data_IF_580648768888
#
_entry.id   IF_580648768888
#
_cell.length_a   1.000
_cell.length_b   1.000
_cell.length_c   1.000
_cell.angle_alpha   90.00
_cell.angle_beta   90.00
_cell.angle_gamma   90.00
#
_symmetry.space_group_name_H-M   'P 1'
#
loop_
_entity.id
_entity.type
_entity.pdbx_description
1 polymer ?
#
# COMPACT_ATOMS: atom_id res chain seq x y z
N UNK A 1 33.91 16.37 4.85
CA UNK A 1 33.93 14.80 4.32
C UNK A 1 32.16 14.69 4.43
N UNK A 2 31.24 15.37 4.54
CA UNK A 2 30.40 15.20 3.89
C UNK A 2 29.67 14.81 2.71
N UNK A 3 30.05 15.85 1.62
CA UNK A 3 29.65 15.84 0.25
C UNK A 3 30.09 14.76 -0.73
N UNK A 4 31.40 14.00 -0.72
CA UNK A 4 31.76 12.69 -1.45
C UNK A 4 30.81 11.78 -1.03
N UNK A 5 30.51 11.27 0.24
CA UNK A 5 29.64 10.27 0.48
C UNK A 5 27.89 10.37 0.05
N UNK A 6 28.07 11.39 -0.08
CA UNK A 6 26.29 11.63 -0.92
C UNK A 6 26.11 11.33 -2.42
N UNK A 7 27.17 11.03 -3.03
CA UNK A 7 27.55 10.63 -4.51
C UNK A 7 27.16 9.33 -4.91
N UNK A 8 27.62 8.50 -3.71
CA UNK A 8 27.89 7.01 -4.22
C UNK A 8 26.61 6.02 -3.91
N UNK A 9 25.72 6.65 -3.17
CA UNK A 9 24.20 6.22 -2.40
C UNK A 9 23.70 6.02 -3.37
N UNK A 10 22.74 6.83 -4.26
CA UNK A 10 22.04 6.98 -5.30
C UNK A 10 21.97 5.78 -5.85
N UNK A 11 20.74 4.64 -6.17
CA UNK A 11 20.58 4.31 -7.68
C UNK A 11 20.16 5.21 -8.59
N UNK A 12 20.81 5.47 -9.71
CA UNK A 12 20.65 6.21 -10.96
C UNK A 12 19.33 5.91 -11.50
N UNK A 13 18.59 7.09 -11.79
CA UNK A 13 17.30 6.78 -12.73
C UNK A 13 17.33 5.80 -13.70
N UNK A 14 18.69 6.31 -14.48
CA UNK A 14 18.75 4.89 -15.64
C UNK A 14 19.19 3.80 -14.88
N UNK A 15 19.29 3.22 -14.13
CA UNK A 15 19.64 1.70 -14.03
C UNK A 15 18.11 1.74 -13.44
N UNK A 16 17.29 2.51 -13.23
CA UNK A 16 15.85 1.61 -13.07
C UNK A 16 15.12 1.72 -13.87
N UNK A 17 15.18 2.91 -15.00
CA UNK A 17 14.12 2.93 -15.96
C UNK A 17 14.34 1.85 -16.99
N UNK A 18 15.49 1.31 -17.18
CA UNK A 18 16.14 0.58 -18.58
C UNK A 18 15.53 -0.87 -18.38
N UNK A 19 14.05 -1.14 -18.35
CA UNK A 19 13.37 -2.10 -18.12
C UNK A 19 11.91 -2.03 -18.26
N UNK A 20 11.15 -2.39 -19.31
CA UNK A 20 9.80 -2.49 -19.72
C UNK A 20 8.65 -2.38 -17.93
N UNK A 21 8.07 -1.24 -17.98
CA UNK A 21 7.08 -1.09 -16.79
C UNK A 21 5.46 -1.46 -17.20
N UNK A 22 4.93 -2.18 -16.60
CA UNK A 22 3.91 -2.27 -16.99
C UNK A 22 2.93 -1.78 -18.03
N UNK A 23 3.70 -2.19 -19.41
CA UNK A 23 3.71 -2.04 -20.86
C UNK A 23 3.89 -0.96 -21.53
N UNK A 24 4.51 0.18 -20.55
CA UNK A 24 4.54 1.52 -20.87
C UNK A 24 6.07 1.38 -20.45
N UNK A 25 7.61 1.92 -20.72
CA UNK A 25 8.84 2.82 -21.20
C UNK A 25 8.26 3.79 -19.84
N UNK A 26 8.66 3.58 -19.00
CA UNK A 26 9.08 4.49 -17.93
C UNK A 26 10.15 5.29 -18.20
N UNK A 27 10.23 6.75 -18.82
CA UNK A 27 11.60 7.28 -19.03
C UNK A 27 11.92 7.86 -17.75
N UNK A 28 13.35 7.41 -18.00
CA UNK A 28 14.81 7.95 -17.02
C UNK A 28 14.54 9.08 -16.55
N UNK A 29 14.30 10.29 -17.35
CA UNK A 29 14.20 11.77 -17.21
C UNK A 29 12.95 11.68 -16.24
N UNK A 30 11.67 11.35 -16.62
CA UNK A 30 10.32 11.67 -15.97
C UNK A 30 10.49 10.65 -14.56
N UNK A 31 11.12 9.71 -14.38
CA UNK A 31 11.26 9.27 -12.84
C UNK A 31 12.17 9.70 -12.11
N UNK A 32 13.58 9.81 -13.14
CA UNK A 32 14.59 11.21 -12.06
C UNK A 32 13.79 12.96 -11.67
N UNK A 33 13.00 13.02 -12.41
CA UNK A 33 12.24 14.42 -12.06
C UNK A 33 11.28 14.09 -10.88
N UNK A 34 10.77 13.08 -10.91
CA UNK A 34 9.22 12.18 -9.76
C UNK A 34 10.21 12.30 -8.57
N UNK A 35 11.43 11.38 -8.27
CA UNK A 35 12.17 11.13 -7.05
C UNK A 35 12.89 12.69 -6.91
N UNK A 36 13.61 13.76 -7.48
CA UNK A 36 13.76 14.65 -6.94
C UNK A 36 12.54 16.31 -6.80
N UNK A 37 11.79 15.96 -7.08
CA UNK A 37 10.32 16.25 -6.65
C UNK A 37 9.49 15.24 -5.03
N UNK A 38 9.99 14.69 -5.25
CA UNK A 38 9.34 13.89 -4.40
C UNK A 38 10.42 14.15 -2.68
N UNK A 39 11.65 14.32 -3.07
CA UNK A 39 12.58 14.15 -1.94
C UNK A 39 12.49 15.74 -1.71
N UNK A 40 12.54 16.84 -2.53
CA UNK A 40 12.10 18.40 -1.92
C UNK A 40 11.12 17.74 -1.01
N UNK A 41 9.80 17.19 -1.34
CA UNK A 41 8.54 17.28 -0.87
C UNK A 41 8.49 17.26 0.66
N UNK A 42 9.58 15.76 0.76
CA UNK A 42 9.60 15.25 2.04
C UNK A 42 10.77 15.93 2.75
N UNK A 43 12.17 16.58 2.30
CA UNK A 43 12.91 16.62 3.66
C UNK A 43 13.06 18.13 2.69
N UNK A 44 12.77 19.19 2.10
CA UNK A 44 12.93 20.27 2.04
C UNK A 44 14.62 20.21 1.01
N UNK A 45 15.15 19.40 0.11
CA UNK A 45 15.79 19.63 -0.40
C UNK A 45 15.32 19.94 -1.82
N UNK A 46 16.85 20.95 -1.96
CA UNK A 46 17.27 21.80 -3.01
C UNK A 46 16.71 20.93 -4.37
N UNK A 47 16.52 21.45 -5.40
CA UNK A 47 15.89 20.70 -6.52
C UNK A 47 17.00 21.01 -7.68
N UNK A 48 18.46 19.90 -7.68
CA UNK A 48 19.80 20.39 -8.64
C UNK A 48 19.59 19.50 -9.83
N UNK A 49 20.16 20.07 -10.69
CA UNK A 49 20.26 19.35 -11.59
C UNK A 49 19.44 19.42 -12.30
N UNK A 50 18.33 19.91 -12.86
CA UNK A 50 16.96 19.47 -13.00
C UNK A 50 16.86 19.72 -14.73
N UNK A 51 16.39 18.82 -15.52
CA UNK A 51 16.05 19.35 -16.79
C UNK A 51 14.59 19.00 -17.39
N UNK A 52 14.71 20.32 -18.22
CA UNK A 52 13.32 20.42 -18.22
C UNK A 52 12.66 19.69 -19.28
N UNK A 53 11.20 19.10 -18.63
CA UNK A 53 10.42 17.99 -19.10
C UNK A 53 9.60 18.57 -20.35
N UNK A 54 9.33 17.97 -20.94
CA UNK A 54 8.17 17.97 -22.57
C UNK A 54 6.70 18.04 -22.09
N UNK A 55 6.17 18.54 -22.59
CA UNK A 55 4.82 18.89 -21.85
C UNK A 55 3.95 16.87 -21.65
N UNK A 56 4.34 16.07 -22.87
CA UNK A 56 4.16 14.56 -22.82
C UNK A 56 4.58 13.74 -21.48
N UNK A 57 6.16 14.69 -21.22
CA UNK A 57 6.75 14.26 -19.60
C UNK A 57 6.08 14.62 -18.37
N UNK A 58 5.15 15.56 -18.07
CA UNK A 58 5.15 16.19 -17.84
C UNK A 58 3.89 15.71 -16.90
N UNK A 59 2.95 15.24 -18.42
CA UNK A 59 2.06 14.28 -18.57
C UNK A 59 1.93 12.93 -17.72
N UNK A 60 3.02 12.48 -18.00
CA UNK A 60 3.26 10.97 -17.54
C UNK A 60 4.03 11.31 -16.23
N UNK A 61 4.52 12.27 -15.40
CA UNK A 61 4.89 12.63 -14.64
C UNK A 61 3.50 12.68 -13.30
N UNK A 62 2.52 13.24 -13.63
CA UNK A 62 1.50 13.12 -12.92
C UNK A 62 0.61 11.98 -13.04
N UNK A 63 0.60 11.38 -14.10
CA UNK A 63 0.18 9.98 -14.09
C UNK A 63 0.56 9.12 -12.93
N UNK A 64 1.94 9.42 -12.78
CA UNK A 64 2.81 8.59 -12.31
C UNK A 64 2.73 9.05 -10.81
N UNK A 65 2.22 10.71 -10.10
CA UNK A 65 2.36 10.96 -9.09
C UNK A 65 0.71 10.51 -8.64
N UNK A 66 -0.50 10.34 -9.22
CA UNK A 66 -1.95 10.18 -9.26
C UNK A 66 -1.55 8.57 -9.11
N UNK A 67 -1.31 7.81 -9.81
CA UNK A 67 -0.84 6.16 -9.43
C UNK A 67 -0.89 6.08 -8.24
N UNK A 68 0.56 6.83 -7.57
CA UNK A 68 0.72 6.55 -5.94
C UNK A 68 0.16 7.63 -5.40
N UNK A 69 -0.86 8.18 -5.36
CA UNK A 69 -1.38 9.07 -4.17
C UNK A 69 -0.64 9.66 -3.71
N UNK A 70 0.11 10.68 -4.39
CA UNK A 70 1.23 11.31 -4.00
C UNK A 70 1.15 13.23 -4.77
N UNK A 71 -0.27 12.86 -5.47
CA UNK A 71 -0.28 14.58 -6.51
C UNK A 71 -0.09 15.63 -5.45
N UNK A 72 -0.72 15.35 -4.30
CA UNK A 72 -0.61 16.30 -2.94
C UNK A 72 0.52 16.65 -3.10
N UNK A 73 1.11 15.41 -2.34
CA UNK A 73 2.73 15.62 -1.59
C UNK A 73 3.55 16.01 -3.07
N UNK A 74 3.63 15.62 -4.47
CA UNK A 74 4.41 16.11 -4.89
C UNK A 74 4.13 17.38 -5.48
N UNK A 75 3.10 18.10 -5.28
CA UNK A 75 2.94 19.49 -5.87
C UNK A 75 3.15 20.54 -4.22
N UNK A 76 3.63 19.66 -3.21
CA UNK A 76 4.85 21.12 -2.07
C UNK A 76 6.55 21.21 -3.28
N UNK A 77 6.80 20.73 -4.02
CA UNK A 77 7.91 20.41 -5.07
C UNK A 77 7.64 21.33 -5.77
N UNK A 78 6.00 21.99 -6.61
CA UNK A 78 6.20 22.67 -7.85
C UNK A 78 6.46 24.01 -7.85
N UNK A 79 6.59 24.81 -6.73
CA UNK A 79 7.49 26.36 -6.14
C UNK A 79 8.81 26.13 -6.05
N UNK A 80 9.55 25.14 -5.63
CA UNK A 80 11.03 24.54 -6.25
C UNK A 80 11.64 24.18 -7.36
N UNK A 81 10.61 24.14 -8.29
CA UNK A 81 11.28 24.36 -9.50
C UNK A 81 12.18 25.28 -10.74
N UNK A 82 13.81 25.01 -10.91
CA UNK A 82 14.04 26.20 -11.44
C UNK A 82 12.77 26.95 -12.28
N UNK A 83 13.27 28.16 -12.34
CA UNK A 83 12.56 29.66 -13.57
C UNK A 83 12.50 28.56 -14.26
N UNK A 84 11.39 28.63 -14.97
CA UNK A 84 11.12 28.51 -16.80
C UNK A 84 11.25 26.67 -16.97
N UNK A 85 11.14 26.01 -15.71
CA UNK A 85 10.53 24.46 -15.90
C UNK A 85 9.34 24.81 -15.45
N UNK A 86 8.54 25.18 -15.01
CA UNK A 86 6.98 24.77 -14.75
C UNK A 86 6.23 23.93 -15.83
N UNK A 87 5.27 23.55 -14.89
CA UNK A 87 4.49 22.04 -15.54
C UNK A 87 3.78 23.14 -16.47
N UNK A 88 3.27 23.19 -18.11
CA UNK A 88 2.09 23.33 -18.96
C UNK A 88 1.19 23.82 -17.93
N UNK A 89 -0.03 24.11 -18.19
CA UNK A 89 -1.57 24.96 -17.58
C UNK A 89 -2.49 23.20 -17.79
N UNK A 90 -2.40 23.06 -19.05
CA UNK A 90 -2.61 21.69 -19.30
C UNK A 90 -2.65 20.47 -18.34
N UNK A 91 -1.36 20.29 -17.35
CA UNK A 91 -1.41 19.23 -16.38
C UNK A 91 -1.70 19.94 -15.29
N UNK A 92 -1.27 21.20 -15.45
CA UNK A 92 -1.20 22.02 -13.97
C UNK A 92 -2.84 21.99 -13.37
N UNK A 93 -3.54 22.54 -13.94
CA UNK A 93 -4.37 23.00 -14.00
C UNK A 93 -5.54 21.60 -13.21
N UNK A 94 -5.80 19.92 -14.00
CA UNK A 94 -6.19 19.21 -13.28
C UNK A 94 -5.38 18.69 -12.11
N UNK A 95 -4.20 19.04 -11.69
CA UNK A 95 -3.31 18.47 -11.17
C UNK A 95 -3.97 18.99 -9.62
N UNK A 96 -3.87 20.79 -9.41
CA UNK A 96 -3.97 21.20 -8.51
C UNK A 96 -5.75 20.90 -8.33
N UNK A 97 -6.63 20.77 -8.87
CA UNK A 97 -7.97 20.03 -8.87
C UNK A 97 -7.88 19.39 -8.05
N UNK A 98 -6.88 17.86 -8.20
CA UNK A 98 -6.65 16.70 -7.28
C UNK A 98 -5.88 16.85 -5.91
N UNK A 99 -5.32 18.31 -5.34
CA UNK A 99 -5.24 18.92 -5.00
C UNK A 99 -5.67 18.84 -3.77
N UNK A 100 -6.67 20.13 -4.57
CA UNK A 100 -7.89 20.53 -3.36
C UNK A 100 -8.91 19.34 -3.19
N UNK A 101 -8.96 18.85 -3.96
CA UNK A 101 -10.22 17.65 -3.56
C UNK A 101 -8.83 16.70 -2.41
N UNK A 102 -8.41 16.30 -2.22
CA UNK A 102 -6.89 15.78 -1.34
C UNK A 102 -7.06 16.80 0.12
N UNK A 103 -6.68 18.14 0.03
CA UNK A 103 -6.94 18.36 1.26
C UNK A 103 -8.73 18.60 1.49
N UNK A 104 -10.05 18.92 0.94
CA UNK A 104 -11.03 18.36 0.87
C UNK A 104 -11.73 17.25 1.61
N UNK A 105 -10.80 16.02 1.52
CA UNK A 105 -10.95 14.81 2.20
C UNK A 105 -10.43 14.91 3.54
N UNK A 106 -9.51 15.66 3.30
CA UNK A 106 -8.50 15.24 4.55
C UNK A 106 -8.86 16.36 5.46
N UNK A 107 -9.89 17.54 5.33
CA UNK A 107 -10.70 18.36 6.54
C UNK A 107 -12.34 17.35 6.87
N UNK A 108 -12.48 16.38 5.95
CA UNK A 108 -13.52 15.71 6.02
C UNK A 108 -12.87 14.47 6.50
N UNK A 109 -12.07 14.12 7.03
CA UNK A 109 -11.19 12.67 7.61
C UNK A 109 -11.05 13.67 9.31
N UNK A 110 -10.42 15.21 9.28
CA UNK A 110 -10.03 15.39 10.29
C UNK A 110 -11.38 15.85 11.58
N UNK A 111 -12.57 16.14 10.52
CA UNK A 111 -14.08 16.23 11.59
C UNK A 111 -14.71 15.42 11.54
N UNK A 112 -14.69 13.84 10.88
CA UNK A 112 -15.25 12.40 11.50
C UNK A 112 -14.33 12.24 12.55
N UNK A 113 -12.83 12.38 12.83
CA UNK A 113 -11.92 12.02 13.47
C UNK A 113 -12.40 12.82 14.68
N UNK A 114 -12.26 14.09 14.62
CA UNK A 114 -12.74 14.96 15.83
C UNK A 114 -14.07 14.44 16.48
N UNK A 115 -14.86 14.33 15.81
CA UNK A 115 -16.06 13.85 16.32
C UNK A 115 -16.14 12.44 16.70
N UNK A 116 -15.76 11.32 16.43
CA UNK A 116 -15.37 9.90 16.86
C UNK A 116 -14.78 10.05 18.32
N UNK A 117 -13.46 10.58 18.09
CA UNK A 117 -12.35 10.98 19.38
C UNK A 117 -13.48 11.68 20.50
N UNK A 118 -14.23 12.10 20.42
CA UNK A 118 -14.83 12.35 21.23
C UNK A 118 -15.63 11.83 22.22
N UNK A 119 -16.60 11.16 20.92
CA UNK A 119 -17.27 9.81 21.36
C UNK A 119 -16.50 9.05 22.54
N UNK A 120 -15.47 8.86 21.93
CA UNK A 120 -14.70 7.64 22.88
C UNK A 120 -14.25 7.97 23.66
N UNK A 121 -13.90 9.44 24.47
CA UNK A 121 -13.31 9.97 25.75
C UNK A 121 -14.55 9.85 26.22
N UNK A 122 -15.61 10.27 25.94
CA UNK A 122 -17.29 10.40 26.74
C UNK A 122 -17.42 9.12 27.04
N UNK A 123 -17.11 8.07 26.73
CA UNK A 123 -17.40 6.64 26.67
C UNK A 123 -16.19 5.95 27.61
N UNK A 124 -15.36 6.60 27.72
CA UNK A 124 -13.83 5.92 28.19
C UNK A 124 -13.43 5.11 27.87
N UNK A 125 -13.69 4.82 26.45
CA UNK A 125 -13.18 3.83 25.39
C UNK A 125 -11.60 4.19 25.10
N UNK A 126 -10.49 3.61 25.01
CA UNK A 126 -8.96 3.66 24.67
C UNK A 126 -9.19 3.31 23.82
N UNK A 127 -8.80 4.63 22.34
CA UNK A 127 -8.99 4.38 20.85
C UNK A 127 -7.53 5.03 20.47
N UNK A 128 -6.69 4.08 19.85
CA UNK A 128 -5.80 4.57 18.75
C UNK A 128 -5.87 4.65 17.60
N UNK A 129 -5.94 6.28 16.90
CA UNK A 129 -6.14 5.95 15.27
C UNK A 129 -4.40 5.42 14.78
N UNK A 130 -4.81 4.46 13.75
CA UNK A 130 -3.20 3.35 13.53
C UNK A 130 -2.88 4.28 12.28
N UNK A 131 -3.41 4.75 11.40
CA UNK A 131 -2.88 5.19 10.38
C UNK A 131 -3.79 6.46 9.48
N UNK A 132 -4.18 7.14 8.19
CA UNK A 132 -4.47 7.82 7.99
C UNK A 132 -4.18 9.39 8.49
N UNK A 133 -4.80 9.93 8.94
CA UNK A 133 -4.76 10.94 9.60
C UNK A 133 -3.24 11.39 10.54
N UNK A 134 -3.14 10.16 11.40
CA UNK A 134 -1.92 9.89 12.09
C UNK A 134 -0.32 10.05 11.23
N UNK A 135 -0.29 9.29 9.91
CA UNK A 135 0.76 9.99 9.48
C UNK A 135 1.04 10.71 8.57
N UNK A 136 -0.48 11.69 8.41
CA UNK A 136 -0.40 12.57 7.53
C UNK A 136 0.06 13.96 8.71
N UNK A 137 -0.04 13.69 10.07
CA UNK A 137 0.65 14.61 11.18
C UNK A 137 2.04 14.46 10.93
N UNK A 138 2.34 13.91 10.49
CA UNK A 138 3.94 13.43 10.09
C UNK A 138 4.83 14.01 8.86
N UNK A 139 3.53 14.73 8.13
CA UNK A 139 4.48 15.43 6.67
C UNK A 139 4.70 16.92 7.41
N UNK A 140 4.53 17.87 5.94
CA UNK A 140 4.93 19.29 6.23
C UNK A 140 3.94 19.90 6.03
N UNK A 141 3.25 19.12 5.06
CA UNK A 141 2.08 20.20 4.63
C UNK A 141 0.91 18.70 4.37
N UNK A 142 0.02 18.18 6.08
CA UNK A 142 -0.79 17.48 6.40
C UNK A 142 -1.92 17.01 5.36
N UNK A 143 -2.51 18.03 5.15
CA UNK A 143 -3.83 18.42 3.98
C UNK A 143 -3.26 17.49 2.73
N UNK A 144 -2.24 17.54 2.61
CA UNK A 144 -1.37 17.35 0.83
C UNK A 144 -1.15 15.29 0.90
N UNK A 145 -0.97 15.00 1.91
CA UNK A 145 -1.16 13.66 2.18
C UNK A 145 -2.47 13.27 1.94
N UNK A 146 -2.72 11.94 1.09
CA UNK A 146 -3.74 11.62 1.42
C UNK A 146 -4.16 10.77 1.91
N UNK A 147 -5.35 10.39 2.51
CA UNK A 147 -6.13 9.45 3.37
C UNK A 147 -7.15 8.81 2.80
N UNK A 148 -6.98 7.74 3.15
CA UNK A 148 -8.04 6.72 2.48
C UNK A 148 -9.83 6.30 3.51
N UNK A 149 -9.01 5.57 4.79
CA UNK A 149 -9.77 5.03 5.45
C UNK A 149 -9.09 5.50 6.59
N UNK A 150 -10.58 5.23 7.62
CA UNK A 150 -9.93 5.83 9.71
C UNK A 150 -9.87 4.60 10.05
N UNK A 151 -8.88 4.04 10.74
CA UNK A 151 -8.93 2.67 11.33
C UNK A 151 -8.62 3.07 12.37
N UNK A 152 -9.30 2.85 13.35
CA UNK A 152 -9.40 2.62 15.12
C UNK A 152 -9.12 1.62 14.97
N UNK A 153 -8.09 1.21 16.77
CA UNK A 153 -7.85 0.41 17.23
C UNK A 153 -8.19 0.65 18.80
N UNK A 154 -8.77 -0.79 19.36
CA UNK A 154 -9.25 -0.16 20.81
C UNK A 154 -8.65 -1.14 21.86
N UNK A 155 -8.40 -0.63 22.86
CA UNK A 155 -7.27 -1.28 23.90
C UNK A 155 -7.83 -3.27 24.25
N UNK A 156 -8.91 -2.98 24.26
CA UNK A 156 -9.61 -4.27 24.37
C UNK A 156 -10.66 -4.92 23.68
N UNK A 157 -11.09 -5.71 23.70
CA UNK A 157 -12.41 -6.89 23.25
C UNK A 157 -13.70 -6.14 23.53
N UNK A 158 -13.57 -5.50 24.48
CA UNK A 158 -15.02 -5.27 24.93
C UNK A 158 -15.18 -3.61 24.59
N UNK A 159 -13.68 -2.47 24.38
CA UNK A 159 -13.96 -1.22 24.08
C UNK A 159 -14.35 -1.73 22.41
N UNK A 160 -13.72 -2.21 21.88
CA UNK A 160 -13.84 -2.83 20.63
C UNK A 160 -15.86 -2.75 19.87
N UNK A 161 -16.10 -3.71 21.38
CA UNK A 161 -17.37 -4.50 20.80
C UNK A 161 -18.34 -2.79 21.45
N UNK A 162 -18.23 -2.03 22.34
CA UNK A 162 -19.07 -0.94 22.93
C UNK A 162 -18.68 -0.11 22.04
N UNK A 163 -17.91 0.10 20.83
CA UNK A 163 -17.73 1.14 19.77
C UNK A 163 -18.64 0.62 18.42
N UNK A 164 -18.42 -0.74 18.04
CA UNK A 164 -19.34 -1.40 17.13
C UNK A 164 -20.60 -1.12 17.38
N UNK A 165 -21.09 -0.96 18.78
CA UNK A 165 -22.49 -0.80 19.18
C UNK A 165 -22.91 0.62 19.17
N UNK A 166 -21.92 1.35 19.29
CA UNK A 166 -22.76 2.56 19.09
C UNK A 166 -22.72 3.40 17.94
N UNK A 167 -21.63 2.85 16.61
CA UNK A 167 -21.54 2.80 15.44
C UNK A 167 -23.12 2.54 15.13
N UNK A 168 -23.26 1.31 15.13
CA UNK A 168 -24.87 0.44 14.64
C UNK A 168 -25.69 1.44 15.50
N UNK A 169 -26.04 2.02 16.65
CA UNK A 169 -26.83 2.67 17.64
C UNK A 169 -27.22 3.98 16.66
N UNK A 170 -26.35 4.88 16.11
CA UNK A 170 -26.06 5.71 15.48
C UNK A 170 -26.64 5.46 14.04
N UNK A 171 -27.10 4.27 13.55
CA UNK A 171 -27.51 3.79 12.06
C UNK A 171 -26.31 3.46 10.93
N UNK A 172 -25.15 3.35 11.41
CA UNK A 172 -24.58 2.78 10.93
C UNK A 172 -24.24 1.07 10.34
N UNK A 173 -24.43 0.69 9.35
CA UNK A 173 -24.57 -0.46 8.82
C UNK A 173 -23.19 -1.09 8.54
N UNK A 174 -23.31 -2.35 9.65
CA UNK A 174 -21.82 -2.93 9.95
C UNK A 174 -21.39 -3.55 9.20
N UNK A 175 -20.33 -3.85 8.61
CA UNK A 175 -19.94 -5.17 7.72
C UNK A 175 -18.72 -5.65 8.24
N UNK A 176 -18.15 -7.03 8.36
CA UNK A 176 -17.37 -7.62 9.30
C UNK A 176 -16.42 -8.18 8.11
N UNK A 177 -15.35 -8.14 8.18
CA UNK A 177 -14.25 -8.97 7.24
C UNK A 177 -13.94 -10.38 7.86
N UNK A 178 -12.87 -11.07 6.53
CA UNK A 178 -12.53 -12.38 7.13
C UNK A 178 -11.29 -11.87 8.24
N UNK A 179 -10.71 -10.91 8.50
CA UNK A 179 -9.51 -11.13 9.56
C UNK A 179 -10.72 -10.30 10.72
N UNK A 180 -11.88 -10.41 11.11
CA UNK A 180 -12.72 -10.22 11.62
C UNK A 180 -12.58 -8.45 12.30
N UNK A 181 -12.26 -7.64 11.60
CA UNK A 181 -12.61 -6.20 11.58
C UNK A 181 -13.73 -5.99 11.20
N UNK A 182 -14.86 -4.36 11.60
CA UNK A 182 -15.55 -4.24 11.19
C UNK A 182 -15.26 -3.09 10.71
N UNK A 183 -16.26 -3.06 9.53
CA UNK A 183 -16.52 -1.58 8.16
C UNK A 183 -17.50 -0.76 8.60
N UNK A 184 -17.83 0.30 8.10
CA UNK A 184 -18.85 1.07 7.68
C UNK A 184 -18.69 2.25 6.93
N UNK A 185 -19.38 2.64 6.83
CA UNK A 185 -19.14 4.05 6.05
C UNK A 185 -19.96 5.30 6.75
N UNK A 186 -19.18 6.23 6.88
CA UNK A 186 -19.85 7.50 7.66
C UNK A 186 -19.19 8.87 6.97
N UNK A 187 -20.85 9.30 6.40
CA UNK A 187 -20.34 10.55 5.76
C UNK A 187 -19.75 10.24 4.25
N UNK A 188 -20.02 9.10 3.43
CA UNK A 188 -18.87 8.66 2.39
C UNK A 188 -17.38 8.32 2.84
N UNK A 189 -17.05 8.51 3.51
CA UNK A 189 -15.45 7.69 4.30
C UNK A 189 -15.75 6.36 5.06
N UNK A 190 -14.80 5.49 4.81
CA UNK A 190 -15.10 3.86 5.44
C UNK A 190 -14.39 4.55 6.80
N UNK A 191 -14.94 3.64 7.99
CA UNK A 191 -13.94 3.58 9.09
C UNK A 191 -14.00 1.66 9.39
N UNK A 192 -12.80 1.96 9.90
CA UNK A 192 -12.86 0.38 10.25
C UNK A 192 -11.93 0.20 11.79
N UNK A 193 -12.87 -0.39 12.67
CA UNK A 193 -12.43 -0.73 14.11
C UNK A 193 -12.03 -2.31 13.56
N UNK A 194 -10.73 -1.81 14.15
CA UNK A 194 -9.45 -3.29 13.80
C UNK A 194 -9.18 -3.44 15.41
N UNK A 195 -9.50 -5.28 15.46
CA UNK A 195 -9.26 -6.05 16.29
C UNK A 195 -8.09 -6.10 16.78
N UNK A 196 -7.11 -5.79 16.03
CA UNK A 196 -5.76 -5.97 16.42
C UNK A 196 -5.30 -4.25 15.73
N UNK A 197 -3.88 -3.51 16.21
CA UNK A 197 -3.26 -2.90 16.19
C UNK A 197 -2.23 -2.78 14.81
N UNK A 198 -2.16 -4.43 14.28
CA UNK A 198 -1.41 -4.43 13.71
C UNK A 198 -1.67 -6.14 12.84
N UNK A 199 -0.67 -5.88 11.57
CA UNK A 199 -1.24 -6.86 10.34
C UNK A 199 0.00 -8.18 10.33
N UNK A 200 0.46 -8.39 12.01
CA UNK A 200 1.36 -9.53 11.71
C UNK A 200 0.47 -10.47 11.20
N UNK A 201 0.83 -11.53 10.58
CA UNK A 201 0.43 -13.09 10.58
C UNK A 201 0.78 -14.42 10.74
N UNK A 202 2.22 -14.09 11.08
CA UNK A 202 2.78 -15.57 11.55
C UNK A 202 2.85 -15.35 13.68
N UNK A 203 2.47 -16.41 13.97
CA UNK A 203 3.14 -16.84 15.13
C UNK A 203 3.90 -16.41 16.05
N UNK A 204 5.21 -15.76 15.33
CA UNK A 204 6.66 -15.68 15.65
C UNK A 204 6.17 -14.01 15.86
N UNK A 205 5.82 -13.30 14.84
CA UNK A 205 6.10 -11.87 14.71
C UNK A 205 5.17 -11.31 15.76
N UNK A 206 3.56 -12.41 15.59
CA UNK A 206 2.65 -11.98 16.84
C UNK A 206 3.21 -11.96 18.22
N UNK A 207 3.79 -13.00 18.54
CA UNK A 207 4.50 -13.21 20.28
C UNK A 207 5.18 -11.76 20.50
N UNK A 208 6.20 -11.46 19.48
CA UNK A 208 7.06 -10.23 19.80
C UNK A 208 5.90 -8.61 19.44
N UNK A 209 5.42 -8.30 18.44
CA UNK A 209 4.67 -7.36 18.34
C UNK A 209 3.19 -7.04 19.20
N UNK A 210 2.62 -8.08 19.88
CA UNK A 210 1.54 -7.79 20.33
C UNK A 210 1.52 -7.53 21.95
N UNK A 211 3.36 -7.87 22.45
CA UNK A 211 3.73 -7.60 23.25
C UNK A 211 4.34 -6.07 23.21
N UNK A 212 3.92 -5.50 22.37
CA UNK A 212 4.59 -4.00 22.84
C UNK A 212 3.71 -3.12 22.89
N UNK A 213 3.65 -2.36 23.82
CA UNK A 213 2.24 -0.91 23.89
C UNK A 213 2.25 0.03 22.55
N UNK A 214 0.94 -0.30 21.68
CA UNK A 214 0.60 0.30 20.06
C UNK A 214 1.48 1.92 19.67
N UNK A 215 1.49 2.43 21.41
CA UNK A 215 1.79 3.80 20.97
C UNK A 215 2.64 4.36 20.96
N UNK A 216 3.90 3.17 21.28
CA UNK A 216 4.72 3.33 21.46
C UNK A 216 6.08 3.94 19.96
N UNK A 217 7.23 4.12 20.10
CA UNK A 217 7.46 4.71 18.67
C UNK A 217 7.71 3.61 18.32
N UNK A 218 8.32 2.28 18.86
CA UNK A 218 9.04 1.08 18.15
C UNK A 218 7.49 0.29 17.42
N UNK A 219 6.99 0.21 18.65
CA UNK A 219 5.58 -0.39 17.61
C UNK A 219 4.78 0.23 16.52
N UNK A 220 5.11 1.34 16.02
CA UNK A 220 4.35 2.36 15.29
C UNK A 220 5.28 2.05 14.01
N UNK A 221 6.82 2.32 14.23
CA UNK A 221 7.72 1.75 13.02
C UNK A 221 7.42 0.56 12.48
N UNK A 222 7.31 -0.80 13.65
CA UNK A 222 7.03 -2.20 13.33
C UNK A 222 5.83 -2.29 12.90
N UNK A 223 4.62 -1.40 13.41
CA UNK A 223 3.42 -1.69 12.76
C UNK A 223 3.21 -1.04 10.87
N UNK A 224 3.66 -0.18 10.85
CA UNK A 224 4.03 0.37 9.19
C UNK A 224 4.50 -1.00 8.63
N UNK A 225 5.91 -1.06 8.84
CA UNK A 225 6.82 -2.21 8.58
C UNK A 225 5.96 -3.32 7.67
N UNK A 226 5.09 -3.85 8.67
CA UNK A 226 4.65 -4.81 8.52
C UNK A 226 3.03 -4.80 7.52
N UNK A 227 2.48 -3.72 7.79
CA UNK A 227 1.68 -3.31 7.13
C UNK A 227 1.78 -3.37 5.35
N UNK A 228 3.43 -2.44 5.35
CA UNK A 228 3.49 -2.30 3.71
C UNK A 228 3.97 -4.12 3.71
N UNK A 229 4.60 -4.71 4.34
CA UNK A 229 4.75 -6.19 3.92
C UNK A 229 3.29 -7.21 3.52
N UNK A 230 1.89 -7.13 3.91
CA UNK A 230 0.98 -7.12 3.91
C UNK A 230 0.59 -6.85 2.35
N UNK A 231 0.32 -5.74 1.99
CA UNK A 231 0.60 -5.50 0.84
C UNK A 231 0.73 -5.96 -0.01
N UNK A 232 2.26 -5.74 -0.08
CA UNK A 232 3.36 -6.67 -1.13
C UNK A 232 2.85 -7.95 -1.17
N UNK A 233 2.49 -8.84 -0.25
CA UNK A 233 2.06 -10.43 -0.72
C UNK A 233 1.10 -9.64 -1.29
N UNK A 234 -0.02 -9.28 -1.20
CA UNK A 234 -1.56 -9.52 -1.35
C UNK A 234 -1.65 -9.02 -2.70
N UNK A 235 -1.80 -7.34 -2.56
CA UNK A 235 -2.02 -6.17 -3.32
C UNK A 235 -0.87 -5.13 -4.12
N UNK A 236 0.16 -5.27 -4.01
CA UNK A 236 1.27 -4.24 -3.87
C UNK A 236 1.56 -3.35 -3.39
N UNK A 237 2.52 -2.80 -3.51
CA UNK A 237 3.29 -1.66 -2.41
C UNK A 237 3.15 0.06 -3.14
N UNK A 238 2.39 0.64 -2.99
CA UNK A 238 2.07 2.11 -3.25
C UNK A 238 3.10 2.96 -2.47
N UNK A 239 4.10 3.60 -3.85
CA UNK A 239 4.69 4.61 -2.91
C UNK A 239 5.01 5.54 -1.11
N UNK A 240 3.23 5.81 -1.55
CA UNK A 240 2.89 6.21 -0.47
C UNK A 240 3.24 5.69 0.83
N UNK A 241 3.08 4.28 0.89
CA UNK A 241 2.99 3.65 1.99
C UNK A 241 4.45 3.81 2.57
N UNK A 242 5.40 3.76 1.62
CA UNK A 242 7.26 3.61 1.96
C UNK A 242 7.65 5.31 2.38
N UNK A 243 6.71 6.20 1.77
CA UNK A 243 6.87 7.69 2.36
C UNK A 243 6.09 7.59 4.05
N UNK A 244 4.83 7.22 4.35
CA UNK A 244 4.71 7.14 5.54
C UNK A 244 5.70 6.98 6.53
N UNK A 245 6.42 5.23 5.69
CA UNK A 245 7.44 4.73 6.93
C UNK A 245 8.64 5.74 7.06
N UNK A 246 8.83 6.58 6.21
CA UNK A 246 10.16 7.29 6.03
C UNK A 246 9.86 8.67 6.59
N UNK A 247 8.72 9.28 7.04
CA UNK A 247 7.87 10.22 7.90
C UNK A 247 8.07 10.27 8.81
N UNK A 248 7.61 8.57 8.74
CA UNK A 248 7.45 8.10 10.75
C UNK A 248 9.15 7.84 11.45
N UNK A 249 9.84 7.55 10.80
CA UNK A 249 11.39 7.23 11.19
C UNK A 249 12.10 8.90 11.41
N UNK A 250 11.57 9.85 10.67
CA UNK A 250 11.89 11.15 11.07
C UNK A 250 11.29 11.87 12.31
N UNK A 251 9.90 11.34 12.29
CA UNK A 251 9.12 11.99 13.22
C UNK A 251 9.70 11.36 14.77
N UNK A 252 9.90 10.21 14.73
CA UNK A 252 10.42 8.96 15.97
C UNK A 252 11.57 9.34 15.80
N UNK A 253 12.35 10.22 15.53
CA UNK A 253 14.05 10.20 15.54
C UNK A 253 14.26 10.68 16.87
N UNK A 254 15.19 10.12 17.50
CA UNK A 254 15.70 9.89 18.95
C UNK A 254 14.84 9.76 19.90
N UNK A 255 13.97 9.18 19.45
CA UNK A 255 12.98 8.67 20.59
C UNK A 255 12.51 7.17 20.80
N UNK A 256 13.35 6.52 20.14
CA UNK A 256 13.48 5.17 20.41
C UNK A 256 15.27 4.41 20.23
N UNK A 257 15.27 3.25 20.45
CA UNK A 257 16.86 2.55 20.40
C UNK A 257 16.65 1.95 19.67
N UNK A 258 17.50 2.46 18.44
CA UNK A 258 17.76 1.73 17.16
C UNK A 258 18.36 0.15 17.28
N UNK A 259 18.83 -0.22 17.82
CA UNK A 259 19.45 -1.48 18.48
C UNK A 259 18.40 -2.30 18.99
N UNK A 260 17.05 -1.63 19.81
CA UNK A 260 16.32 -2.65 20.06
C UNK A 260 14.91 -2.68 19.21
N UNK A 261 14.92 -1.91 18.01
CA UNK A 261 13.98 -1.52 16.98
C UNK A 261 14.38 -3.15 16.13
N UNK A 262 15.79 -3.09 15.65
CA UNK A 262 16.42 -3.93 14.89
C UNK A 262 16.33 -5.20 15.66
N UNK A 263 16.70 -5.66 16.88
CA UNK A 263 16.67 -6.79 17.35
C UNK A 263 14.99 -7.29 17.79
N UNK A 264 14.09 -6.60 17.92
CA UNK A 264 12.48 -7.06 18.12
C UNK A 264 12.41 -7.31 16.92
N UNK A 265 12.67 -6.64 15.75
CA UNK A 265 12.28 -6.77 14.14
C UNK A 265 13.12 -8.49 13.51
N UNK A 266 14.35 -8.69 14.20
CA UNK A 266 15.37 -10.22 14.02
C UNK A 266 14.68 -10.85 14.61
N UNK A 267 14.01 -10.62 16.28
CA UNK A 267 13.11 -11.62 16.75
C UNK A 267 12.16 -11.98 16.08
N UNK A 268 11.09 -11.07 15.57
CA UNK A 268 9.88 -10.95 14.77
C UNK A 268 10.11 -11.67 13.27
N UNK A 269 11.31 -12.12 13.15
CA UNK A 269 11.62 -12.77 11.65
C UNK A 269 11.45 -11.77 10.68
N UNK A 270 11.80 -10.57 10.45
CA UNK A 270 11.28 -9.42 9.85
C UNK A 270 12.44 -8.81 9.66
N UNK A 271 13.60 -9.02 10.20
CA UNK A 271 15.06 -8.21 10.09
C UNK A 271 15.71 -7.85 8.42
N UNK A 272 15.53 -9.11 7.67
CA UNK A 272 15.67 -8.84 6.57
C UNK A 272 14.95 -8.14 5.72
N UNK A 273 13.63 -8.35 6.02
CA UNK A 273 12.91 -7.24 5.20
C UNK A 273 12.44 -6.25 5.47
N UNK A 274 13.11 -5.57 6.98
CA UNK A 274 13.16 -4.15 7.18
C UNK A 274 14.50 -3.89 6.68
N UNK A 275 15.52 -4.55 6.46
CA UNK A 275 17.15 -4.03 5.79
C UNK A 275 16.38 -3.76 3.84
N UNK A 276 15.50 -4.44 3.38
CA UNK A 276 15.37 -4.40 2.10
C UNK A 276 14.89 -3.06 2.27
N UNK A 277 13.59 -2.76 3.35
CA UNK A 277 12.49 -1.31 3.47
C UNK A 277 13.85 -0.35 3.36
N UNK A 278 14.54 -0.32 4.46
CA UNK A 278 15.52 0.75 4.82
C UNK A 278 16.53 0.70 3.92
N UNK A 279 17.25 0.18 2.80
CA UNK A 279 17.68 0.04 1.61
C UNK A 279 17.09 0.92 0.71
N UNK A 280 15.59 1.00 0.36
CA UNK A 280 14.91 1.54 -0.59
C UNK A 280 14.56 3.06 -0.14
N UNK A 281 14.27 2.86 1.30
CA UNK A 281 14.11 4.62 2.00
C UNK A 281 15.29 5.69 1.83
N UNK A 282 16.57 4.52 2.18
CA UNK A 282 18.01 5.54 2.01
C UNK A 282 18.44 5.69 0.58
N UNK A 283 18.06 4.75 -0.54
CA UNK A 283 18.60 4.82 -1.35
C UNK A 283 17.53 5.30 -2.76
N UNK A 284 16.42 5.55 -2.34
CA UNK A 284 15.57 5.80 -3.59
C UNK A 284 14.76 7.26 -3.01
N UNK A 285 14.11 7.31 -1.95
CA UNK A 285 13.47 8.24 -0.92
C UNK A 285 14.64 9.10 -0.82
N UNK A 286 15.46 8.41 -0.30
CA UNK A 286 16.77 9.75 0.22
C UNK A 286 16.05 9.74 1.77
N UNK A 287 16.09 9.23 2.42
CA UNK A 287 16.08 9.28 3.73
C UNK A 287 17.21 9.26 4.66
N UNK A 288 17.09 10.42 5.85
CA UNK A 288 18.57 10.13 5.99
C UNK A 288 18.46 9.85 7.89
N UNK A 289 17.26 9.35 8.69
CA UNK A 289 16.77 8.90 9.60
C UNK A 289 17.31 7.60 10.31
N UNK A 290 17.89 6.75 9.16
CA UNK A 290 18.25 5.38 8.98
C UNK A 290 19.43 5.01 8.50
N UNK A 291 20.14 3.67 9.19
CA UNK A 291 21.14 3.63 8.00
C UNK A 291 20.87 2.88 7.13
N UNK A 292 21.69 2.77 6.04
CA UNK A 292 21.72 1.77 4.76
C UNK A 292 22.02 0.20 5.84
N UNK A 293 21.35 -0.77 5.28
CA UNK A 293 21.55 -2.05 5.01
C UNK A 293 22.48 -2.41 3.76
N UNK A 294 23.99 -2.22 3.93
CA UNK A 294 24.71 -3.00 3.14
C UNK A 294 24.88 -4.25 2.42
N UNK A 295 24.21 -5.25 3.93
CA UNK A 295 24.11 -6.19 2.91
C UNK A 295 22.63 -6.85 1.84
N UNK A 296 21.96 -5.65 1.61
CA UNK A 296 20.86 -5.59 0.49
C UNK A 296 21.69 -6.10 -0.75
N UNK A 297 21.42 -7.17 -1.45
CA UNK A 297 21.96 -6.94 -2.85
C UNK A 297 21.30 -6.32 -3.55
N UNK A 298 21.94 -5.53 -4.73
CA UNK A 298 21.36 -5.10 -5.67
C UNK A 298 20.01 -5.17 -6.48
N UNK A 299 19.98 -5.97 -7.12
CA UNK A 299 19.55 -6.76 -7.80
C UNK A 299 17.87 -7.23 -6.85
N UNK A 300 17.79 -7.02 -5.62
CA UNK A 300 16.99 -7.54 -4.90
C UNK A 300 16.42 -5.94 -4.85
N UNK A 301 16.89 -5.03 -4.24
CA UNK A 301 16.30 -3.43 -4.18
C UNK A 301 15.87 -2.82 -5.38
N UNK A 302 16.58 -3.30 -6.61
CA UNK A 302 16.10 -3.35 -8.22
C UNK A 302 14.88 -3.75 -7.98
N UNK A 303 14.70 -5.14 -7.52
CA UNK A 303 13.61 -5.92 -7.92
C UNK A 303 12.37 -5.20 -7.03
N UNK A 304 12.14 -4.52 -5.80
CA UNK A 304 11.54 -3.66 -4.80
C UNK A 304 11.04 -3.05 -5.13
N UNK A 305 12.16 -1.46 -6.02
CA UNK A 305 12.17 -0.25 -7.00
C UNK A 305 10.82 -0.81 -7.74
N UNK A 306 11.04 -2.18 -9.13
CA UNK A 306 10.10 -2.08 -10.29
C UNK A 306 8.59 -3.02 -9.60
N UNK A 307 8.90 -3.16 -8.86
CA UNK A 307 7.21 -3.99 -8.19
C UNK A 307 6.45 -2.45 -7.36
N UNK A 308 7.21 -1.68 -6.60
CA UNK A 308 6.60 -0.59 -6.18
C UNK A 308 6.13 0.25 -7.62
N UNK A 309 7.13 0.72 -8.33
CA UNK A 309 6.36 1.63 -9.41
C UNK A 309 5.38 0.58 -10.60
N UNK A 310 5.20 -0.55 -10.83
CA UNK A 310 4.66 -1.31 -11.44
C UNK A 310 3.35 -1.26 -10.54
N UNK A 311 3.25 -1.63 -9.53
CA UNK A 311 1.86 -2.37 -8.87
C UNK A 311 0.85 -0.57 -8.73
N UNK A 312 1.88 0.36 -8.08
CA UNK A 312 0.75 1.50 -7.85
C UNK A 312 0.32 1.41 -6.16
N UNK A 313 -0.85 2.31 -5.91
CA UNK A 313 -1.36 2.13 -4.98
C UNK A 313 -2.35 1.11 -5.70
N UNK A 314 -2.56 -0.28 -4.51
CA UNK A 314 -3.28 -0.83 -4.23
C UNK A 314 -3.37 -1.83 -5.63
N UNK A 315 -2.19 -2.22 -6.26
CA UNK A 315 -1.73 -2.93 -7.58
C UNK A 315 -2.93 -2.80 -8.70
N UNK A 316 -2.01 -2.03 -9.33
CA UNK A 316 -2.76 -1.96 -11.50
C UNK A 316 -3.73 -3.69 -11.29
N UNK A 317 -5.16 -3.76 -10.88
CA UNK A 317 -5.68 -4.68 -11.52
C UNK A 317 -5.79 -4.28 -13.08
N UNK A 318 -4.80 -5.29 -13.56
CA UNK A 318 -4.83 -5.70 -14.94
C UNK A 318 -6.53 -5.31 -15.63
N UNK A 319 -6.94 -4.73 -15.96
CA UNK A 319 -8.75 -4.89 -16.95
C UNK A 319 -8.33 -5.56 -17.48
N UNK A 320 -7.92 -7.18 -17.47
CA UNK A 320 -8.86 -7.95 -18.79
C UNK A 320 -9.85 -8.12 -18.51
N UNK A 321 -11.27 -7.63 -19.44
CA UNK A 321 -12.56 -7.58 -19.31
C UNK A 321 -13.26 -6.57 -18.66
N UNK A 322 -13.45 -5.72 -19.73
CA UNK A 322 -14.52 -4.84 -19.87
C UNK A 322 -15.63 -4.86 -18.39
N UNK A 323 -15.42 -4.28 -17.14
CA UNK A 323 -16.01 -4.10 -16.11
C UNK A 323 -15.42 -2.61 -16.24
N UNK A 324 -16.59 -1.44 -15.96
CA UNK A 324 -16.08 -0.07 -15.84
C UNK A 324 -15.09 0.05 -14.20
N UNK A 325 -14.38 1.19 -13.90
CA UNK A 325 -13.53 1.41 -13.24
C UNK A 325 -14.70 1.42 -11.62
N UNK A 326 -14.45 0.85 -10.91
CA UNK A 326 -14.85 1.23 -9.26
C UNK A 326 -13.78 2.40 -8.89
N UNK A 327 -14.06 4.03 -9.64
CA UNK A 327 -13.16 5.01 -8.97
C UNK A 327 -13.70 5.30 -7.64
N UNK A 328 -12.97 5.27 -6.80
CA UNK A 328 -13.30 5.55 -5.19
C UNK A 328 -14.38 6.58 -4.95
N UNK A 329 -15.77 6.17 -4.65
CA UNK A 329 -16.63 7.15 -4.87
C UNK A 329 -16.66 8.14 -4.14
N UNK A 330 -15.73 9.01 -3.80
CA UNK A 330 -16.13 10.37 -3.28
C UNK A 330 -17.24 11.27 -4.10
N UNK A 331 -18.00 11.15 -3.38
CA UNK A 331 -19.47 12.11 -3.53
C UNK A 331 -19.68 13.02 -4.48
N UNK A 332 -20.79 11.87 -5.61
CA UNK A 332 -21.82 12.86 -5.94
C UNK A 332 -23.17 12.06 -5.73
N UNK A 333 -23.68 13.07 -4.98
CA UNK A 333 -25.22 13.69 -4.67
C UNK A 333 -25.53 14.21 -5.87
N UNK A 334 -25.72 13.10 -7.12
CA UNK A 334 -26.75 13.55 -8.02
C UNK A 334 -28.25 13.96 -6.77
N UNK A 335 -28.83 15.40 -6.96
CA UNK A 335 -30.28 16.03 -6.52
C UNK A 335 -31.50 14.97 -7.40
N UNK A 336 -32.06 14.23 -6.80
CA UNK A 336 -32.89 14.07 -7.41
C UNK A 336 -34.69 14.93 -7.13
N UNK A 337 -34.53 15.38 -8.41
CA UNK A 337 -35.72 15.74 -8.66
C UNK A 337 -36.90 14.60 -8.82
N UNK A 338 -38.01 15.09 -8.50
CA UNK A 338 -39.50 14.37 -8.42
C UNK A 338 -40.16 13.20 -9.05
N UNK A 339 -40.61 12.73 -8.97
CA UNK A 339 -42.13 11.96 -9.22
C UNK A 339 -42.13 11.40 -10.49
N UNK A 340 -41.79 10.27 -10.95
CA UNK A 340 -42.93 9.82 -11.50
C UNK A 340 -43.53 8.13 -11.81
N UNK A 341 -44.54 7.31 -11.95
CA UNK A 341 -44.31 6.27 -11.40
C UNK A 341 -44.52 5.08 -12.85
N UNK A 342 -44.69 3.97 -12.56
CA UNK A 342 -44.49 2.66 -13.23
C UNK A 342 -45.16 2.59 -14.66
N UNK A 343 -44.27 1.56 -15.56
CA UNK A 343 -44.63 0.68 -16.16
C UNK A 343 -44.39 -0.64 -16.47
N UNK A 344 -45.21 -1.91 -16.36
CA UNK A 344 -44.29 -3.45 -16.46
C UNK A 344 -43.96 -3.45 -17.74
N UNK A 345 -42.78 -4.24 -18.30
CA UNK A 345 -43.39 -5.48 -19.35
C UNK A 345 -42.17 -6.31 -18.99
N UNK A 346 -42.22 -7.71 -18.99
CA UNK A 346 -41.79 -9.04 -19.15
C UNK A 346 -41.05 -9.30 -20.57
N UNK A 347 -39.88 -9.82 -20.28
CA UNK A 347 -39.77 -11.05 -21.76
C UNK A 347 -38.19 -11.16 -21.67
N UNK A 348 -38.37 -12.59 -21.81
CA UNK A 348 -37.66 -13.56 -21.62
C UNK A 348 -36.03 -13.52 -22.24
N UNK A 349 -34.80 -13.73 -21.76
CA UNK A 349 -34.41 -15.48 -21.48
C UNK A 349 -33.52 -15.54 -23.10
N UNK A 350 -31.93 -15.83 -22.79
CA UNK A 350 -31.41 -16.48 -23.33
C UNK A 350 -29.69 -16.85 -22.41
N UNK A 351 -29.80 -18.06 -22.25
CA UNK A 351 -28.76 -19.08 -21.73
C UNK A 351 -27.53 -18.52 -23.01
N UNK A 352 -26.12 -18.39 -22.52
CA UNK A 352 -24.57 -19.17 -23.25
C UNK A 352 -23.52 -18.77 -22.03
N UNK A 353 -23.21 -20.27 -22.16
CA UNK A 353 -21.75 -20.30 -22.09
C UNK A 353 -20.99 -19.60 -20.86
N UNK A 354 -20.69 -20.37 -19.99
CA UNK A 354 -19.50 -20.34 -18.76
C UNK A 354 -17.90 -21.09 -18.76
N UNK A 355 -17.24 -20.50 -19.42
CA UNK A 355 -16.19 -21.12 -19.02
C UNK A 355 -15.24 -21.38 -17.40
N UNK A 356 -15.19 -22.03 -17.11
CA UNK A 356 -14.70 -22.41 -15.77
C UNK A 356 -13.09 -22.29 -15.86
N UNK A 357 -12.76 -21.51 -14.77
CA UNK A 357 -10.69 -21.68 -14.90
C UNK A 357 -10.69 -22.89 -14.49
N UNK A 358 -9.54 -23.85 -14.88
CA UNK A 358 -9.45 -25.14 -14.23
C UNK A 358 -8.28 -24.91 -12.68
N UNK A 359 -8.71 -25.62 -11.85
CA UNK A 359 -8.49 -25.31 -10.46
C UNK A 359 -7.05 -26.26 -9.82
N UNK A 360 -6.53 -26.46 -11.22
CA UNK A 360 -5.23 -27.39 -10.84
C UNK A 360 -3.95 -27.19 -10.35
N UNK A 361 -3.80 -25.77 -10.81
CA UNK A 361 -2.61 -24.96 -9.89
C UNK A 361 -2.70 -24.55 -8.45
N UNK A 362 -3.79 -24.08 -7.63
CA UNK A 362 -4.26 -23.93 -6.79
C UNK A 362 -4.07 -25.20 -6.12
N UNK A 363 -4.18 -26.34 -6.28
CA UNK A 363 -4.32 -27.28 -5.42
C UNK A 363 -3.10 -28.28 -4.99
N UNK A 364 -2.25 -27.74 -6.29
CA UNK A 364 -0.77 -28.10 -5.79
C UNK A 364 0.38 -27.18 -5.18
N UNK A 365 0.32 -25.85 -4.45
CA UNK A 365 0.27 -25.62 -4.15
C UNK A 365 -0.05 -25.34 -2.70
N UNK A 366 -1.04 -26.39 -1.96
CA UNK A 366 -2.09 -26.65 -0.85
C UNK A 366 -1.25 -27.93 -0.60
N UNK A 367 -1.09 -28.95 -1.32
CA UNK A 367 -0.07 -30.00 -0.57
C UNK A 367 1.37 -30.43 -0.71
N UNK A 368 2.09 -28.84 -1.02
CA UNK A 368 3.92 -28.55 -0.95
C UNK A 368 3.55 -28.01 0.67
N UNK A 369 2.62 -27.33 1.31
CA UNK A 369 2.90 -26.09 2.05
C UNK A 369 2.32 -27.27 3.25
N UNK A 370 1.39 -28.66 3.34
CA UNK A 370 1.27 -29.27 4.33
C UNK A 370 2.35 -30.61 4.97
N UNK A 371 3.44 -30.83 4.33
CA UNK A 371 4.38 -31.21 4.65
C UNK A 371 5.72 -30.85 5.59
N UNK A 372 5.56 -29.40 5.72
CA UNK A 372 6.49 -28.81 6.85
C UNK A 372 8.15 -28.68 6.53
N UNK A 373 8.39 -29.22 5.27
CA UNK A 373 10.03 -29.05 5.04
C UNK A 373 9.44 -28.47 3.34
N UNK A 374 10.28 -27.06 3.15
CA UNK A 374 10.50 -27.03 1.75
C UNK A 374 11.70 -27.79 1.03
N UNK A 375 10.80 -28.74 -0.05
CA UNK A 375 11.81 -29.79 -0.99
C UNK A 375 11.80 -28.97 -1.60
N UNK A 376 13.14 -28.91 -2.52
CA UNK A 376 13.47 -28.75 -3.72
C UNK A 376 12.62 -28.74 -5.12
N UNK A 377 11.67 -30.03 -4.52
CA UNK A 377 11.21 -30.58 -5.70
C UNK A 377 9.77 -29.86 -6.39
N UNK A 378 9.44 -29.00 -5.31
CA UNK A 378 8.32 -27.90 -5.18
C UNK A 378 8.90 -27.33 -6.61
N UNK A 379 10.02 -26.44 -6.60
CA UNK A 379 10.02 -25.42 -7.76
C UNK A 379 10.48 -26.44 -8.98
N UNK A 380 11.07 -27.52 -9.14
CA UNK A 380 10.82 -28.56 -10.15
C UNK A 380 10.25 -28.38 -11.15
N UNK A 381 8.46 -28.99 -10.18
CA UNK A 381 7.60 -29.41 -10.17
C UNK A 381 6.53 -28.31 -11.30
N UNK A 382 6.89 -27.21 -10.76
CA UNK A 382 6.42 -25.79 -11.65
C UNK A 382 7.14 -25.05 -12.51
N UNK A 383 8.65 -26.01 -12.75
CA UNK A 383 9.55 -25.51 -14.27
C UNK A 383 8.81 -26.48 -15.10
N UNK A 384 8.38 -27.50 -15.02
CA UNK A 384 7.99 -28.76 -15.62
C UNK A 384 6.14 -28.52 -16.17
N UNK A 385 5.35 -27.87 -15.25
CA UNK A 385 4.58 -27.49 -15.84
C UNK A 385 4.05 -26.48 -16.83
N UNK A 386 5.37 -25.73 -16.89
CA UNK A 386 5.67 -24.69 -18.00
C UNK A 386 5.96 -24.69 -19.51
N UNK A 387 6.91 -26.21 -19.76
CA UNK A 387 7.06 -26.61 -20.30
C UNK A 387 6.29 -27.10 -21.43
N UNK A 388 5.33 -27.79 -21.16
CA UNK A 388 4.44 -28.90 -21.56
C UNK A 388 3.37 -27.95 -22.31
N UNK A 389 3.05 -26.84 -22.15
CA UNK A 389 1.83 -26.24 -23.02
C UNK A 389 2.49 -25.39 -23.80
N UNK A 390 1.33 -24.91 -24.86
CA UNK A 390 1.97 -23.17 -25.58
C UNK A 390 1.21 -22.53 -24.90
N UNK A 391 1.46 -21.62 -24.04
CA UNK A 391 0.87 -20.72 -23.04
C UNK A 391 -0.01 -19.32 -23.95
N UNK A 392 -0.75 -18.68 -23.97
CA UNK A 392 -0.89 -17.37 -24.31
C UNK A 392 -0.10 -16.52 -23.51
N UNK A 393 0.79 -15.55 -24.37
CA UNK A 393 2.06 -14.11 -23.73
C UNK A 393 1.53 -14.34 -22.82
N UNK A 394 0.48 -13.12 -21.99
CA UNK A 394 -0.19 -12.97 -20.87
C UNK A 394 -0.26 -13.92 -19.33
N UNK A 395 -0.56 -15.27 -20.09
CA UNK A 395 -0.42 -15.86 -18.59
C UNK A 395 1.09 -16.19 -18.13
N UNK A 396 1.90 -16.39 -19.08
CA UNK A 396 3.28 -16.75 -18.87
C UNK A 396 4.14 -15.38 -17.68
N UNK A 397 3.83 -14.38 -18.32
CA UNK A 397 3.89 -13.31 -17.86
C UNK A 397 3.16 -12.95 -16.06
N UNK A 398 1.94 -13.16 -16.11
CA UNK A 398 1.42 -12.98 -14.63
C UNK A 398 2.34 -14.51 -13.78
N UNK A 399 1.92 -15.65 -13.94
CA UNK A 399 3.07 -16.43 -13.33
C UNK A 399 4.56 -16.70 -13.25
N UNK A 400 5.13 -15.71 -13.91
CA UNK A 400 6.40 -15.52 -13.95
C UNK A 400 6.63 -13.88 -12.68
N UNK A 401 5.79 -13.01 -12.76
CA UNK A 401 5.69 -12.28 -11.21
C UNK A 401 5.22 -12.76 -10.28
N UNK A 402 4.09 -13.77 -10.11
CA UNK A 402 3.93 -14.46 -8.97
C UNK A 402 4.80 -15.26 -8.12
N UNK A 403 5.57 -15.46 -8.96
CA UNK A 403 6.56 -16.36 -9.05
C UNK A 403 8.04 -15.63 -8.26
N UNK A 404 8.30 -15.07 -8.99
CA UNK A 404 9.10 -13.82 -8.52
C UNK A 404 8.81 -13.36 -6.91
N UNK A 405 7.68 -12.79 -7.00
CA UNK A 405 7.39 -12.36 -5.56
C UNK A 405 7.63 -13.20 -4.95
N UNK A 406 7.00 -14.32 -4.81
CA UNK A 406 6.86 -15.97 -3.82
C UNK A 406 8.72 -16.41 -4.09
N UNK A 407 9.68 -16.03 -4.17
CA UNK A 407 10.95 -15.97 -4.36
C UNK A 407 11.61 -14.93 -3.36
N UNK A 408 11.21 -13.86 -3.44
CA UNK A 408 11.45 -12.37 -2.73
C UNK A 408 11.01 -12.59 -1.29
N UNK A 409 9.50 -12.82 -0.74
CA UNK A 409 8.86 -12.97 0.43
C UNK A 409 9.37 -14.17 1.01
N UNK A 410 9.71 -15.69 0.11
CA UNK A 410 10.42 -16.83 1.28
C UNK A 410 11.67 -16.25 1.31
N UNK A 411 12.75 -15.50 0.70
CA UNK A 411 13.89 -14.78 1.33
C UNK A 411 14.11 -13.88 2.57
N UNK A 412 13.14 -12.93 2.51
CA UNK A 412 13.04 -11.86 3.45
C UNK A 412 12.14 -11.69 4.68
N UNK A 413 10.97 -12.48 4.37
CA UNK A 413 9.66 -12.68 5.53
C UNK A 413 8.98 -14.21 5.28
N UNK A 414 9.56 -15.10 5.33
CA UNK A 414 9.47 -17.02 5.24
C UNK A 414 8.05 -17.01 6.14
N UNK A 415 8.29 -16.93 6.99
CA UNK A 415 7.03 -16.95 8.04
C UNK A 415 5.84 -16.40 8.04
N UNK A 416 6.22 -14.92 7.56
CA UNK A 416 4.55 -14.20 7.53
C UNK A 416 4.47 -14.91 6.11
N UNK A 417 5.12 -14.54 5.37
CA UNK A 417 4.47 -15.44 4.13
C UNK A 417 3.22 -16.62 3.88
N UNK A 418 4.35 -17.43 4.37
CA UNK A 418 3.73 -18.89 4.65
C UNK A 418 2.14 -18.67 5.54
N UNK A 419 2.68 -17.78 6.61
CA UNK A 419 1.01 -17.89 7.60
C UNK A 419 0.12 -17.40 6.66
N UNK A 420 0.51 -16.12 5.73
CA UNK A 420 -0.10 -15.25 5.12
C UNK A 420 -0.80 -16.22 3.75
N UNK A 421 -0.22 -17.34 3.72
CA UNK A 421 -0.70 -17.66 2.17
C UNK A 421 -1.58 -19.06 2.88
N UNK A 422 -1.64 -19.63 4.17
CA UNK A 422 -2.50 -20.19 4.91
C UNK A 422 -3.57 -19.58 4.94
N UNK A 423 -3.57 -18.57 5.40
CA UNK A 423 -4.94 -17.66 5.82
C UNK A 423 -5.68 -18.24 4.77
N UNK A 424 -4.77 -17.17 3.69
CA UNK A 424 -6.13 -17.21 2.41
C UNK A 424 -6.87 -18.53 1.90
N UNK A 425 -5.98 -19.73 2.00
CA UNK A 425 -5.81 -21.01 1.51
C UNK A 425 -7.44 -21.12 2.53
N UNK A 426 -7.68 -21.14 3.95
CA UNK A 426 -8.22 -21.16 4.88
C UNK A 426 -9.83 -20.44 4.72
N UNK A 427 -9.64 -19.31 4.64
CA UNK A 427 -10.27 -18.28 3.90
C UNK A 427 -11.37 -18.80 2.65
N UNK A 428 -10.42 -19.20 1.62
CA UNK A 428 -10.95 -19.57 0.36
C UNK A 428 -11.93 -21.06 0.69
N UNK A 429 -11.63 -22.37 1.72
CA UNK A 429 -11.84 -23.32 1.75
C UNK A 429 -13.62 -23.05 2.19
N UNK A 430 -13.34 -21.94 3.70
CA UNK A 430 -14.61 -21.79 4.54
C UNK A 430 -15.82 -20.92 3.20
N UNK A 431 -15.11 -20.24 2.73
CA UNK A 431 -16.70 -19.49 1.34
C UNK A 431 -17.05 -21.00 0.51
N UNK A 432 -15.87 -21.60 -0.13
CA UNK A 432 -16.53 -22.80 -0.70
C UNK A 432 -17.89 -23.64 -0.32
N UNK A 433 -17.22 -23.78 1.20
CA UNK A 433 -18.10 -24.93 1.98
C UNK A 433 -19.70 -23.94 2.66
N UNK A 434 -19.70 -22.74 2.42
CA UNK A 434 -20.92 -22.17 2.88
C UNK A 434 -21.80 -21.40 1.67
N UNK A 435 -21.30 -21.74 0.34
CA UNK A 435 -21.43 -21.63 -0.74
C UNK A 435 -22.44 -23.12 -1.41
N UNK A 436 -21.60 -24.14 -0.82
CA UNK A 436 -22.05 -25.35 -1.25
C UNK A 436 -23.36 -26.02 0.15
#
# INVERSE_FOLDING_TARGET
MGQKRRRETEIGAERLAGKRHAGRDLQPEVLEAFLKMLRNALWNRPIEGWKKLSPEQWKELAALAKAHTLSGTLSDALNSLPEGCDAPSEVLEPWLVEVQRTEEAHALHSKIVGMQRRVWEERGLKALLLKGLDSAAMYSVPEHRTCGDIDWYFGSAEDWKTANEIAAGNGCKLEMDSDGDVHYTLSGVVVEHHRRWNDASSARARRVIDALPPETPEAQLIMRNVHILKHAMVGGIGLRQLCDLAMAYRHYDGQYDPASLTGKLREAGLGKWNGLLNAFLVQVIGCEYIDKDDKVPAADLEWLVRAVLDDGNFGRRRQSGGGKPQDGNFGRRRQSDGDRPQSENFGRGRQSGGGKPQSGALALMGSALSSGKPQSGALTLMGSAISSGKPQSGALALMGSALSRGCIFMKYAPCEYIARIRSLVKGRMKRKIKNS
#
